data_IF_810529768737
#
_entry.id   IF_810529768737
#
_cell.length_a   1.000
_cell.length_b   1.000
_cell.length_c   1.000
_cell.angle_alpha   90.00
_cell.angle_beta   90.00
_cell.angle_gamma   90.00
#
_symmetry.space_group_name_H-M   'P 1'
#
loop_
_entity.id
_entity.type
_entity.pdbx_description
1 polymer ?
#
# COMPACT_ATOMS: atom_id res chain seq x y z
N UNK A 1 15.01 82.89 -11.66
CA UNK A 1 14.97 82.01 -10.27
C UNK A 1 13.93 80.93 -10.53
N UNK A 2 14.29 79.52 -10.93
CA UNK A 2 13.74 78.26 -11.11
C UNK A 2 14.10 77.27 -10.75
N UNK A 3 13.19 76.97 -9.18
CA UNK A 3 13.81 75.67 -8.66
C UNK A 3 13.40 74.16 -9.31
N UNK A 4 13.92 73.68 -10.13
CA UNK A 4 13.57 72.40 -10.37
C UNK A 4 13.63 71.02 -8.87
N UNK A 5 13.00 70.40 -8.63
CA UNK A 5 12.24 69.52 -8.15
C UNK A 5 12.94 68.71 -8.38
N UNK A 6 13.70 67.70 -8.64
CA UNK A 6 13.83 66.36 -8.82
C UNK A 6 13.30 65.28 -8.03
N UNK A 7 12.14 64.75 -8.12
CA UNK A 7 11.67 63.85 -7.71
C UNK A 7 12.24 62.43 -8.05
N UNK A 8 13.31 62.12 -7.04
CA UNK A 8 13.62 60.62 -7.24
C UNK A 8 12.52 59.43 -7.37
N UNK A 9 12.35 58.76 -8.19
CA UNK A 9 11.41 57.82 -8.05
C UNK A 9 12.02 56.52 -7.81
N UNK A 10 12.23 56.00 -6.95
CA UNK A 10 12.99 54.33 -6.25
C UNK A 10 11.89 53.53 -6.75
N UNK A 11 12.08 53.01 -8.44
CA UNK A 11 11.32 51.71 -8.33
C UNK A 11 12.07 50.59 -7.60
N UNK A 12 10.96 49.96 -6.62
CA UNK A 12 11.42 48.74 -5.79
C UNK A 12 10.96 47.83 -6.97
N UNK A 13 12.24 47.15 -7.49
CA UNK A 13 11.94 45.74 -8.26
C UNK A 13 11.73 44.77 -6.48
N UNK A 14 10.69 44.55 -6.54
CA UNK A 14 11.04 42.79 -5.83
C UNK A 14 11.07 42.18 -6.70
N UNK A 15 11.91 41.31 -6.62
CA UNK A 15 11.98 40.27 -7.16
C UNK A 15 10.91 38.81 -6.60
N UNK A 16 10.26 38.55 -6.93
CA UNK A 16 9.34 37.29 -6.01
C UNK A 16 10.33 36.33 -6.77
N UNK A 17 10.71 35.26 -5.88
CA UNK A 17 11.68 34.26 -6.13
C UNK A 17 10.06 33.20 -5.62
N UNK A 18 9.09 33.16 -6.42
CA UNK A 18 8.74 31.72 -6.70
C UNK A 18 9.64 30.35 -6.41
N UNK A 19 9.65 30.11 -5.07
CA UNK A 19 9.84 28.53 -5.09
C UNK A 19 8.52 28.18 -5.55
N UNK A 20 9.06 26.74 -6.33
CA UNK A 20 8.38 26.01 -7.03
C UNK A 20 8.73 24.78 -5.67
N UNK A 21 8.30 24.94 -4.97
CA UNK A 21 7.61 23.79 -3.89
C UNK A 21 7.37 22.73 -4.98
N UNK A 22 8.13 21.71 -5.55
CA UNK A 22 7.64 20.49 -5.74
C UNK A 22 7.51 20.13 -4.49
N UNK A 23 6.21 19.18 -4.54
CA UNK A 23 5.49 18.60 -3.22
C UNK A 23 6.08 17.07 -3.93
N UNK A 24 7.39 16.51 -3.67
CA UNK A 24 7.99 15.42 -3.75
C UNK A 24 6.44 14.21 -3.41
N UNK A 25 6.44 13.88 -4.85
CA UNK A 25 4.76 12.86 -4.94
C UNK A 25 5.76 11.91 -3.95
N UNK A 26 4.30 11.73 -2.85
CA UNK A 26 4.63 10.60 -2.45
C UNK A 26 4.43 9.60 -2.12
N UNK A 27 5.31 8.26 -2.23
CA UNK A 27 5.30 7.20 -2.79
C UNK A 27 4.24 6.04 -1.93
N UNK A 28 3.25 5.63 -2.92
CA UNK A 28 2.66 4.47 -2.80
C UNK A 28 2.97 2.93 -1.94
N UNK A 29 2.62 2.67 -1.08
CA UNK A 29 3.64 1.65 -0.86
C UNK A 29 2.63 0.21 -0.53
N UNK A 30 2.91 -0.61 -1.21
CA UNK A 30 2.15 -2.18 -0.77
C UNK A 30 3.05 -2.84 -0.03
N UNK A 31 2.37 -3.83 0.95
CA UNK A 31 3.65 -4.64 2.03
C UNK A 31 2.61 -6.31 1.09
N UNK A 32 3.42 -7.28 0.16
CA UNK A 32 2.99 -8.20 0.93
C UNK A 32 3.77 -9.41 1.58
N UNK A 33 3.29 -9.64 2.60
CA UNK A 33 3.65 -10.36 3.54
C UNK A 33 3.15 -11.54 4.20
N UNK A 34 3.38 -12.41 5.26
CA UNK A 34 2.70 -13.77 5.54
C UNK A 34 2.73 -13.81 7.33
N UNK A 35 2.02 -14.68 7.98
CA UNK A 35 1.46 -14.58 9.48
C UNK A 35 3.20 -14.67 9.78
N UNK A 36 4.08 -15.04 9.28
CA UNK A 36 5.74 -15.60 10.08
C UNK A 36 6.24 -14.53 9.90
N UNK A 37 6.00 -12.97 9.28
CA UNK A 37 6.29 -11.82 9.43
C UNK A 37 6.05 -10.92 10.21
N UNK A 38 5.76 -10.04 11.18
CA UNK A 38 4.95 -9.10 11.44
C UNK A 38 5.55 -7.66 11.28
N UNK A 39 4.83 -6.97 10.65
CA UNK A 39 5.11 -5.67 9.97
C UNK A 39 4.76 -4.51 10.77
N UNK A 40 5.58 -3.32 10.47
CA UNK A 40 5.66 -2.44 11.67
C UNK A 40 6.25 -1.11 11.08
N UNK A 41 5.67 -0.39 12.37
CA UNK A 41 5.56 1.62 11.23
C UNK A 41 4.84 1.60 10.37
N UNK A 42 3.70 0.77 10.28
CA UNK A 42 2.43 1.43 9.17
C UNK A 42 1.48 2.94 9.94
N UNK A 43 1.37 2.98 10.85
CA UNK A 43 0.64 3.97 12.01
C UNK A 43 1.54 5.01 11.56
N UNK A 44 3.05 5.04 11.72
CA UNK A 44 4.02 5.93 11.28
C UNK A 44 4.11 6.83 10.06
N UNK A 45 3.94 5.46 9.28
CA UNK A 45 3.97 6.43 7.95
C UNK A 45 2.73 6.83 7.62
N UNK A 46 1.26 6.27 8.34
CA UNK A 46 0.15 7.00 7.76
C UNK A 46 0.06 8.32 8.30
N UNK A 47 0.58 8.69 9.29
CA UNK A 47 0.57 9.68 10.19
C UNK A 47 1.46 10.97 9.53
N UNK A 48 2.20 10.20 8.79
CA UNK A 48 3.14 11.31 7.65
C UNK A 48 1.98 11.67 6.29
N UNK A 49 1.28 11.08 6.33
CA UNK A 49 -0.05 10.92 5.42
C UNK A 49 0.51 10.53 3.95
N UNK A 50 1.64 8.79 4.08
CA UNK A 50 1.63 8.16 3.31
C UNK A 50 0.41 7.15 3.21
N UNK A 51 0.13 6.86 1.58
CA UNK A 51 -0.41 5.39 1.55
C UNK A 51 0.32 4.53 2.09
N UNK A 52 -0.23 2.95 2.38
CA UNK A 52 0.23 2.09 3.19
C UNK A 52 -0.58 1.04 3.23
N UNK A 53 -0.67 -0.11 2.27
CA UNK A 53 -1.67 -0.78 1.88
C UNK A 53 -0.90 -2.75 2.58
N UNK A 54 -1.27 -3.50 3.55
CA UNK A 54 -0.94 -4.84 3.82
C UNK A 54 -1.80 -5.80 3.06
N UNK A 55 -0.68 -6.50 2.69
CA UNK A 55 -1.73 -7.82 1.84
C UNK A 55 -1.00 -9.01 2.56
N UNK A 56 -1.71 -9.97 3.32
CA UNK A 56 -1.19 -11.25 3.33
C UNK A 56 -1.86 -12.39 2.95
N UNK A 57 -0.41 -13.26 2.80
CA UNK A 57 0.14 -14.48 1.73
C UNK A 57 -1.57 -15.64 2.20
N UNK A 58 -1.66 -15.25 3.71
CA UNK A 58 -2.41 -16.67 4.75
C UNK A 58 -3.71 -16.46 4.81
N UNK A 59 -4.33 -15.22 3.78
CA UNK A 59 -5.75 -14.62 4.04
C UNK A 59 -6.35 -15.79 3.02
N UNK A 60 -5.94 -16.24 1.69
CA UNK A 60 -6.33 -17.26 1.00
C UNK A 60 -7.18 -18.37 2.02
N UNK A 61 -5.81 -18.82 2.59
CA UNK A 61 -5.75 -20.26 3.65
C UNK A 61 -6.81 -19.72 4.84
N UNK A 62 -6.98 -19.11 5.60
CA UNK A 62 -7.70 -18.72 6.55
C UNK A 62 -9.32 -18.95 6.12
N UNK A 63 -9.39 -17.92 4.87
CA UNK A 63 -10.24 -18.18 4.11
C UNK A 63 -11.55 -19.37 3.77
N UNK A 64 -10.38 -20.32 3.40
CA UNK A 64 -10.54 -21.87 3.28
C UNK A 64 -11.03 -22.30 4.56
N UNK A 65 -10.16 -21.99 5.70
CA UNK A 65 -10.55 -22.84 6.54
C UNK A 65 -11.76 -22.09 7.10
N UNK A 66 -12.30 -20.95 7.72
CA UNK A 66 -13.55 -20.33 7.94
C UNK A 66 -14.21 -20.85 7.46
N UNK A 67 -14.48 -21.03 5.96
CA UNK A 67 -15.83 -21.17 5.17
C UNK A 67 -15.74 -22.66 5.54
N UNK A 68 -14.90 -23.35 5.20
CA UNK A 68 -14.83 -25.35 5.82
C UNK A 68 -14.60 -25.62 7.71
N UNK A 69 -15.26 -24.87 8.36
CA UNK A 69 -14.99 -24.88 10.09
C UNK A 69 -16.09 -25.65 10.26
N UNK A 70 -16.56 -26.54 11.03
CA UNK A 70 -17.15 -27.74 11.69
C UNK A 70 -17.93 -28.66 10.23
N UNK A 71 -17.34 -28.77 8.86
CA UNK A 71 -17.74 -30.11 8.08
C UNK A 71 -18.03 -31.49 8.69
N UNK A 72 -19.05 -32.01 8.36
CA UNK A 72 -19.10 -33.03 8.55
C UNK A 72 -18.16 -33.84 8.02
N UNK A 73 -17.66 -35.28 8.55
CA UNK A 73 -17.02 -36.21 7.73
C UNK A 73 -17.81 -37.01 6.76
N UNK A 74 -18.85 -36.96 6.41
CA UNK A 74 -19.39 -37.60 5.39
C UNK A 74 -19.25 -36.44 4.02
N UNK A 75 -19.03 -36.60 2.82
CA UNK A 75 -18.91 -35.99 2.15
C UNK A 75 -20.03 -35.48 1.32
N UNK A 76 -21.30 -35.81 1.53
CA UNK A 76 -22.27 -35.56 0.88
C UNK A 76 -22.71 -34.15 1.70
N UNK A 77 -22.90 -34.67 3.24
CA UNK A 77 -23.37 -33.96 3.85
C UNK A 77 -22.58 -32.43 4.28
N UNK A 78 -21.13 -32.90 4.15
CA UNK A 78 -19.82 -31.57 3.68
C UNK A 78 -20.50 -30.51 2.88
N UNK A 79 -20.52 -31.47 1.71
CA UNK A 79 -20.68 -30.74 0.30
C UNK A 79 -22.56 -30.00 0.72
N UNK A 80 -23.48 -30.66 1.22
CA UNK A 80 -24.62 -30.08 1.51
C UNK A 80 -24.41 -29.04 2.16
N UNK A 81 -23.69 -28.43 3.16
CA UNK A 81 -23.18 -27.79 4.40
C UNK A 81 -22.73 -26.03 3.64
N UNK A 82 -21.79 -26.62 2.54
CA UNK A 82 -20.74 -25.51 2.04
C UNK A 82 -22.13 -25.08 1.06
N UNK A 83 -22.61 -25.44 0.38
CA UNK A 83 -23.82 -24.81 -0.42
C UNK A 83 -24.56 -23.99 0.14
N UNK A 84 -24.93 -24.64 1.37
CA UNK A 84 -26.23 -23.80 2.02
C UNK A 84 -25.20 -22.41 2.55
N UNK A 85 -24.05 -22.62 3.08
CA UNK A 85 -23.13 -21.27 3.54
C UNK A 85 -22.92 -20.61 2.01
N UNK A 86 -22.43 -20.85 1.35
CA UNK A 86 -22.53 -19.82 -0.07
C UNK A 86 -23.58 -19.22 -0.41
N UNK A 87 -25.10 -20.50 -0.87
CA UNK A 87 -26.28 -19.60 -0.50
C UNK A 87 -26.84 -18.65 0.54
N UNK A 88 -26.24 -18.60 1.73
CA UNK A 88 -26.62 -17.77 2.34
C UNK A 88 -25.82 -16.30 2.60
N UNK A 89 -24.06 -16.61 2.36
CA UNK A 89 -23.71 -15.13 1.68
C UNK A 89 -23.81 -14.55 0.56
N UNK A 90 -24.88 -15.54 -0.35
CA UNK A 90 -24.79 -14.73 -1.89
C UNK A 90 -23.16 -14.55 -2.95
N UNK A 91 -23.35 -15.51 -3.79
CA UNK A 91 -22.40 -15.27 -5.05
C UNK A 91 -21.58 -13.76 -4.99
N UNK A 92 -22.38 -12.95 -4.96
CA UNK A 92 -21.05 -11.63 -4.66
C UNK A 92 -20.76 -11.34 -3.80
N UNK A 93 -20.79 -11.55 -2.79
CA UNK A 93 -20.28 -11.70 -1.42
C UNK A 93 -19.39 -12.57 -1.52
N UNK A 94 -19.56 -13.71 -1.31
CA UNK A 94 -18.14 -15.14 -2.07
C UNK A 94 -17.55 -14.38 -2.75
N UNK A 95 -17.45 -13.98 -4.02
CA UNK A 95 -16.85 -13.79 -4.75
C UNK A 95 -15.93 -12.39 -4.18
N UNK A 96 -16.48 -11.79 -3.48
CA UNK A 96 -15.74 -10.36 -3.25
C UNK A 96 -14.76 -10.74 -1.98
N UNK A 97 -14.98 -11.64 -1.23
CA UNK A 97 -14.30 -11.96 -0.21
C UNK A 97 -13.12 -12.79 -0.44
N UNK A 98 -13.40 -13.97 -1.93
CA UNK A 98 -12.08 -14.57 -2.24
C UNK A 98 -11.34 -13.95 -2.97
N UNK A 99 -11.35 -12.57 -3.74
CA UNK A 99 -10.62 -11.83 -4.35
C UNK A 99 -9.70 -11.06 -3.61
N UNK A 100 -10.40 -10.24 -2.24
CA UNK A 100 -9.51 -9.99 -1.03
C UNK A 100 -8.84 -11.03 -0.51
N UNK A 101 -9.11 -12.01 -0.43
CA UNK A 101 -8.28 -12.87 0.28
C UNK A 101 -7.29 -13.19 -0.59
N UNK A 102 -7.08 -13.26 -1.76
CA UNK A 102 -5.88 -14.33 -3.00
C UNK A 102 -5.18 -12.89 -3.15
N UNK A 103 -5.80 -11.34 -2.87
CA UNK A 103 -4.77 -10.22 -3.62
C UNK A 103 -3.38 -9.91 -3.40
N UNK A 104 -2.34 -10.86 -2.41
CA UNK A 104 -2.02 -10.91 -2.09
C UNK A 104 -0.55 -11.82 -2.85
N UNK A 105 -1.58 -12.92 -3.61
CA UNK A 105 -0.93 -13.89 -4.34
C UNK A 105 -1.34 -13.27 -5.80
N UNK A 106 -2.10 -12.28 -6.37
CA UNK A 106 -2.47 -11.52 -7.60
C UNK A 106 -1.19 -10.61 -7.75
N UNK A 107 -1.25 -10.03 -6.22
CA UNK A 107 -0.05 -8.46 -6.51
C UNK A 107 1.30 -9.50 -6.28
N UNK A 108 2.08 -10.35 -5.55
CA UNK A 108 3.17 -11.56 -5.95
C UNK A 108 3.65 -11.67 -7.43
N UNK A 109 2.57 -11.91 -8.04
CA UNK A 109 2.35 -12.84 -9.39
C UNK A 109 2.61 -11.08 -10.51
N UNK A 110 1.89 -10.30 -10.34
CA UNK A 110 1.92 -8.66 -10.81
C UNK A 110 3.52 -8.05 -10.66
N UNK A 111 4.05 -8.18 -9.57
CA UNK A 111 5.18 -7.50 -9.40
C UNK A 111 6.10 -8.63 -9.22
N UNK A 112 6.21 -9.92 -9.86
CA UNK A 112 6.99 -10.82 -10.01
C UNK A 112 7.62 -11.15 -8.22
N UNK A 113 7.33 -10.81 -7.16
CA UNK A 113 7.91 -10.97 -6.20
C UNK A 113 8.27 -12.36 -5.95
N UNK A 114 9.62 -12.88 -5.46
CA UNK A 114 10.54 -13.83 -5.25
C UNK A 114 10.76 -14.32 -3.80
N UNK A 115 10.39 -13.22 -2.98
CA UNK A 115 10.41 -13.63 -1.58
C UNK A 115 9.40 -12.79 -0.91
N UNK A 116 9.69 -12.69 0.27
CA UNK A 116 8.43 -12.22 1.46
C UNK A 116 9.31 -11.84 2.96
N UNK A 117 9.04 -10.80 3.70
CA UNK A 117 7.94 -9.65 3.11
C UNK A 117 8.76 -9.07 2.13
N UNK A 118 8.20 -8.61 1.61
CA UNK A 118 8.52 -7.76 0.00
C UNK A 118 7.23 -6.10 0.48
N UNK A 119 8.26 -5.10 0.67
CA UNK A 119 7.76 -3.64 0.39
C UNK A 119 8.06 -2.86 -0.95
N UNK A 120 6.41 -2.96 -1.41
CA UNK A 120 6.21 -2.80 -2.58
C UNK A 120 6.50 -1.28 -2.93
N UNK A 121 6.79 0.12 -3.53
CA UNK A 121 7.03 1.42 -3.91
C UNK A 121 6.66 1.21 -5.31
N UNK A 122 5.31 2.47 -5.40
CA UNK A 122 4.69 2.69 -6.94
C UNK A 122 4.35 2.01 -7.68
N UNK A 123 3.30 0.73 -7.20
CA UNK A 123 3.21 0.05 -8.11
C UNK A 123 4.34 -1.24 -9.13
N UNK A 124 5.64 -1.30 -8.20
CA UNK A 124 6.23 -2.02 -8.75
C UNK A 124 7.40 -1.36 -9.57
N UNK A 125 7.48 -0.40 -9.33
CA UNK A 125 9.03 0.54 -9.58
C UNK A 125 10.26 0.10 -8.51
N UNK A 126 10.24 -0.21 -7.16
CA UNK A 126 11.30 -0.59 -6.52
C UNK A 126 10.52 -1.58 -5.44
N UNK A 127 11.33 -2.36 -5.29
CA UNK A 127 11.10 -3.74 -4.35
C UNK A 127 11.77 -3.81 -3.09
N UNK A 128 11.85 -3.79 -1.87
CA UNK A 128 12.45 -3.70 -0.88
C UNK A 128 12.10 -4.89 -0.27
N UNK A 129 12.96 -6.33 -0.18
CA UNK A 129 12.41 -7.76 0.33
C UNK A 129 13.51 -7.33 1.81
N UNK A 130 12.65 -8.32 2.74
CA UNK A 130 13.31 -8.96 3.60
C UNK A 130 13.31 -7.71 5.02
N UNK A 131 12.24 -6.68 5.01
CA UNK A 131 12.43 -5.57 6.04
C UNK A 131 10.95 -6.09 6.26
N UNK A 132 10.98 -5.39 7.58
CA UNK A 132 9.81 -5.69 8.14
C UNK A 132 9.44 -4.50 9.03
N UNK A 133 10.68 -3.44 8.75
CA UNK A 133 9.69 -2.30 9.56
C UNK A 133 9.80 -1.14 8.19
N UNK A 134 8.69 -0.43 8.00
CA UNK A 134 8.33 0.15 6.66
C UNK A 134 8.95 1.56 7.35
N UNK A 135 9.38 2.12 7.93
CA UNK A 135 10.21 3.43 7.73
C UNK A 135 11.64 3.29 7.61
N UNK A 136 11.90 1.52 7.78
CA UNK A 136 13.48 1.69 7.05
C UNK A 136 13.76 1.08 5.79
N UNK A 137 12.77 0.70 5.37
CA UNK A 137 12.16 0.45 3.78
C UNK A 137 11.75 1.43 3.34
N UNK A 138 11.20 2.66 3.59
CA UNK A 138 10.85 3.87 3.13
C UNK A 138 12.55 4.72 2.70
N UNK A 139 13.26 4.78 3.66
CA UNK A 139 14.48 5.11 3.61
C UNK A 139 15.11 4.38 2.61
N UNK A 140 15.22 3.21 3.02
CA UNK A 140 16.31 2.85 1.61
C UNK A 140 15.75 2.69 0.32
N UNK A 141 14.59 3.18 0.27
CA UNK A 141 14.08 3.65 -1.36
C UNK A 141 14.09 4.85 -1.68
N UNK A 142 13.85 5.68 -0.31
CA UNK A 142 14.97 7.24 -0.95
C UNK A 142 16.10 7.03 -0.79
N UNK A 143 16.56 6.69 -0.50
CA UNK A 143 17.92 6.53 -0.63
C UNK A 143 19.17 6.02 -2.17
N UNK A 144 18.17 5.00 -2.83
CA UNK A 144 18.03 4.21 -4.57
C UNK A 144 17.54 5.51 -5.45
N UNK A 145 16.40 6.29 -5.03
CA UNK A 145 16.07 7.23 -5.56
C UNK A 145 16.97 8.61 -5.76
N UNK A 146 17.97 8.72 -4.58
CA UNK A 146 18.55 9.86 -4.91
C UNK A 146 19.87 9.78 -5.58
N UNK A 147 20.37 8.09 -5.86
CA UNK A 147 21.47 8.02 -6.83
C UNK A 147 21.34 8.15 -8.60
#
# INVERSE_FOLDING_TARGET
MHLFSIRFFLLLITFGFCFNSQAAEQPFIEVVTSDSFSVTGINALQQQGLSVKVYNLDDGKRLVAQIGANLPNNQNAAKNVLQQRFKKMGDKQVKAQFILAYQAVTLSTQYGLSRYPAVVFNHGESVVYGETNLVQALRLYQQWKAK
#
